data_IF_009040669445
#
_entry.id   IF_009040669445
#
_cell.length_a   1.000
_cell.length_b   1.000
_cell.length_c   1.000
_cell.angle_alpha   90.00
_cell.angle_beta   90.00
_cell.angle_gamma   90.00
#
_symmetry.space_group_name_H-M   'P 1'
#
loop_
_entity.id
_entity.type
_entity.pdbx_description
1 polymer ?
#
# COMPACT_ATOMS: atom_id res chain seq x y z
N UNK A 1 18.76 29.30 13.05
CA UNK A 1 18.18 27.83 11.93
C UNK A 1 16.65 27.64 12.69
N UNK A 2 15.40 27.75 11.99
CA UNK A 2 14.37 27.59 12.36
C UNK A 2 13.82 26.63 12.47
N UNK A 3 13.94 25.78 13.86
CA UNK A 3 13.18 24.44 13.70
C UNK A 3 11.74 24.71 12.77
N UNK A 4 11.31 23.75 12.08
CA UNK A 4 10.13 23.74 11.02
C UNK A 4 9.39 22.78 12.12
N UNK A 5 8.78 23.26 12.80
CA UNK A 5 8.06 22.71 14.13
C UNK A 5 6.58 22.18 12.59
N UNK A 6 6.89 20.51 12.09
CA UNK A 6 6.12 20.06 12.08
C UNK A 6 5.19 20.06 11.46
N UNK A 7 4.78 20.13 10.37
CA UNK A 7 3.33 20.63 9.68
C UNK A 7 2.55 19.11 9.29
N UNK A 8 1.92 18.96 10.49
CA UNK A 8 1.48 17.44 11.08
C UNK A 8 0.40 17.06 9.76
N UNK A 9 -0.35 18.17 9.16
CA UNK A 9 -0.87 18.30 8.23
C UNK A 9 -0.58 17.27 6.51
N UNK A 10 0.79 18.30 6.21
CA UNK A 10 1.44 18.00 5.46
C UNK A 10 2.02 16.38 5.59
N UNK A 11 2.26 16.34 7.19
CA UNK A 11 3.29 14.98 6.85
C UNK A 11 2.07 13.59 6.78
N UNK A 12 0.96 13.79 7.14
CA UNK A 12 -0.25 12.80 7.40
C UNK A 12 -0.65 12.55 5.80
N UNK A 13 -0.99 13.99 5.00
CA UNK A 13 -1.18 14.05 3.41
C UNK A 13 -0.24 13.32 3.34
N UNK A 14 1.49 13.51 2.95
CA UNK A 14 2.40 12.42 2.53
C UNK A 14 2.75 11.13 2.79
N UNK A 15 2.17 10.89 4.17
CA UNK A 15 1.92 9.47 4.30
C UNK A 15 0.96 8.90 3.72
N UNK A 16 -0.07 9.20 3.85
CA UNK A 16 -1.35 8.92 3.22
C UNK A 16 -1.00 8.34 1.65
N UNK A 17 -0.49 9.37 0.67
CA UNK A 17 -0.56 9.11 -0.48
C UNK A 17 0.76 8.43 -0.86
N UNK A 18 1.51 8.19 -0.10
CA UNK A 18 2.70 7.37 0.00
C UNK A 18 2.21 5.68 0.37
N UNK A 19 1.07 5.48 1.01
CA UNK A 19 0.41 4.13 1.24
C UNK A 19 0.25 3.11 -0.12
N UNK A 20 -0.30 4.06 -0.56
CA UNK A 20 -0.90 3.35 -2.19
C UNK A 20 0.45 2.56 -3.40
N UNK A 21 0.83 3.91 -3.09
CA UNK A 21 2.66 3.46 -3.74
C UNK A 21 3.22 2.74 -3.40
N UNK A 22 3.44 2.35 -1.97
CA UNK A 22 4.37 1.80 -0.58
C UNK A 22 3.69 0.10 -1.30
N UNK A 23 2.10 0.32 -0.95
CA UNK A 23 1.78 -1.30 -1.51
C UNK A 23 1.54 -2.05 -2.64
N UNK A 24 1.34 -1.03 -4.02
CA UNK A 24 1.82 -1.88 -5.43
C UNK A 24 3.39 -1.97 -5.39
N UNK A 25 4.63 -1.20 -4.80
CA UNK A 25 5.69 -1.86 -4.78
C UNK A 25 6.17 -2.63 -3.89
N UNK A 26 5.68 -3.09 -3.01
CA UNK A 26 5.91 -4.28 -2.08
C UNK A 26 5.20 -5.60 -2.79
N UNK A 27 3.52 -5.35 -3.23
CA UNK A 27 3.34 -6.72 -3.96
C UNK A 27 4.07 -6.66 -5.18
N UNK A 28 4.34 -5.90 -6.26
CA UNK A 28 5.44 -6.05 -7.51
C UNK A 28 6.56 -6.66 -6.67
N UNK A 29 7.31 -6.18 -6.00
CA UNK A 29 8.26 -7.07 -5.16
C UNK A 29 8.35 -8.26 -4.52
N UNK A 30 6.99 -8.69 -3.81
CA UNK A 30 6.65 -9.98 -3.10
C UNK A 30 6.16 -11.57 -4.37
N UNK A 31 6.28 -10.88 -5.38
CA UNK A 31 5.44 -11.70 -6.57
C UNK A 31 6.22 -11.42 -8.29
N UNK A 32 7.21 -10.88 -7.86
CA UNK A 32 7.85 -10.13 -9.39
C UNK A 32 7.14 -9.95 -10.12
N UNK A 33 5.80 -8.86 -10.01
CA UNK A 33 5.49 -8.33 -10.84
C UNK A 33 5.81 -7.09 -10.96
N UNK A 34 5.98 -6.43 -12.80
CA UNK A 34 5.59 -5.38 -13.71
C UNK A 34 4.49 -4.51 -13.02
N UNK A 35 4.84 -3.46 -13.09
CA UNK A 35 3.75 -2.59 -12.65
C UNK A 35 2.57 -2.71 -13.46
N UNK A 36 2.79 -2.30 -14.71
CA UNK A 36 1.29 -2.97 -15.32
C UNK A 36 0.86 -4.25 -15.27
N UNK A 37 1.81 -5.54 -14.41
CA UNK A 37 0.78 -6.41 -14.35
C UNK A 37 0.19 -5.93 -13.01
N UNK A 38 0.29 -5.30 -12.46
CA UNK A 38 -0.12 -5.19 -11.16
C UNK A 38 -1.56 -4.67 -10.98
N UNK A 39 -1.51 -3.66 -12.16
CA UNK A 39 -2.70 -2.68 -12.60
C UNK A 39 -3.62 -4.10 -13.23
N UNK A 40 -3.47 -4.76 -14.37
CA UNK A 40 -3.95 -5.72 -15.03
C UNK A 40 -4.32 -6.73 -13.90
N UNK A 41 -4.47 -6.82 -12.80
CA UNK A 41 -4.99 -7.71 -11.96
C UNK A 41 -5.51 -6.96 -10.74
N UNK A 42 -5.56 -5.93 -10.58
CA UNK A 42 -6.35 -4.94 -9.81
C UNK A 42 -7.83 -4.54 -11.19
N UNK A 43 -7.58 -4.42 -12.15
CA UNK A 43 -8.94 -4.66 -12.69
C UNK A 43 -9.91 -5.16 -13.33
N UNK A 44 -9.87 -6.48 -12.26
CA UNK A 44 -10.71 -7.78 -12.93
C UNK A 44 -12.04 -8.20 -11.95
N UNK A 45 -12.71 -7.09 -12.54
CA UNK A 45 -14.11 -7.44 -11.38
C UNK A 45 -15.40 -6.94 -12.20
N UNK A 46 -15.30 -6.38 -13.23
CA UNK A 46 -16.24 -5.87 -14.27
C UNK A 46 -17.28 -6.56 -15.46
N UNK A 47 -16.65 -7.63 -15.60
CA UNK A 47 -17.26 -8.42 -16.26
C UNK A 47 -16.00 -10.05 -16.71
N UNK A 48 -17.27 -11.35 -16.35
CA UNK A 48 -16.53 -12.70 -16.97
C UNK A 48 -15.29 -12.64 -17.73
N UNK A 49 -14.44 -11.97 -17.11
CA UNK A 49 -13.12 -12.72 -17.78
C UNK A 49 -12.26 -13.71 -17.66
N UNK A 50 -12.73 -14.70 -17.95
CA UNK A 50 -12.51 -16.22 -17.52
C UNK A 50 -10.89 -16.72 -17.86
N UNK A 51 -10.11 -15.73 -18.19
CA UNK A 51 -9.06 -16.60 -18.50
C UNK A 51 -7.60 -16.07 -18.07
N UNK A 52 -7.32 -15.16 -17.01
CA UNK A 52 -5.88 -14.25 -17.07
C UNK A 52 -5.70 -14.01 -15.38
N UNK A 53 -6.74 -13.74 -14.67
CA UNK A 53 -7.51 -12.89 -14.21
C UNK A 53 -7.64 -12.51 -12.72
N UNK A 54 -7.72 -14.25 -12.05
CA UNK A 54 -8.44 -14.31 -10.89
C UNK A 54 -7.03 -14.21 -9.66
N UNK A 55 -6.68 -13.43 -8.83
CA UNK A 55 -5.94 -14.04 -7.81
C UNK A 55 -6.46 -15.45 -7.68
N UNK A 56 -4.96 -16.39 -7.19
CA UNK A 56 -5.15 -17.27 -6.70
C UNK A 56 -5.08 -17.21 -5.19
N UNK A 57 -5.32 -18.55 -4.47
CA UNK A 57 -5.72 -18.34 -2.62
C UNK A 57 -4.44 -18.41 -2.23
N UNK A 58 -2.83 -18.56 -2.73
CA UNK A 58 -2.04 -18.35 -2.08
C UNK A 58 -1.97 -16.66 -2.46
N UNK A 59 -2.11 -15.71 -3.85
CA UNK A 59 -1.81 -14.39 -3.90
C UNK A 59 -2.30 -14.04 -2.66
N UNK A 60 -3.83 -14.26 -2.63
CA UNK A 60 -4.93 -13.48 -1.68
C UNK A 60 -4.12 -13.53 -0.71
N UNK A 61 -3.73 -14.31 -0.27
CA UNK A 61 -3.30 -14.81 1.66
C UNK A 61 -2.08 -13.71 1.55
N UNK A 62 -1.16 -13.73 0.85
CA UNK A 62 0.26 -12.92 0.53
C UNK A 62 -0.20 -11.60 0.59
N UNK A 63 -1.36 -11.55 -0.64
CA UNK A 63 -1.92 -9.79 -0.32
C UNK A 63 -2.48 -9.18 1.00
N UNK A 64 -3.29 -10.39 1.51
CA UNK A 64 -3.85 -10.07 3.15
C UNK A 64 -2.58 -9.71 4.66
N UNK A 65 -1.50 -10.64 4.00
CA UNK A 65 -0.05 -10.46 5.00
C UNK A 65 0.66 -8.88 4.74
N UNK A 66 0.66 -8.44 3.22
CA UNK A 66 1.10 -7.53 3.28
C UNK A 66 0.45 -6.26 3.56
N UNK A 67 -0.76 -6.70 3.65
CA UNK A 67 -2.05 -5.30 3.90
C UNK A 67 -1.63 -5.51 5.64
N UNK A 68 -1.82 -5.93 6.10
CA UNK A 68 -1.72 -6.20 8.28
C UNK A 68 -0.38 -5.76 7.81
N UNK A 69 0.97 -6.35 7.47
CA UNK A 69 2.24 -5.48 8.06
C UNK A 69 2.17 -4.18 7.67
N UNK A 70 1.73 -3.42 6.68
CA UNK A 70 1.63 -2.33 5.82
C UNK A 70 0.69 -1.44 7.04
N UNK A 71 -0.36 -2.23 7.55
CA UNK A 71 -1.39 -1.50 8.13
C UNK A 71 -0.80 -1.11 9.47
N UNK A 72 0.03 -1.93 10.18
CA UNK A 72 0.64 -2.06 11.51
C UNK A 72 1.79 -0.75 11.24
N UNK A 73 2.59 -1.17 10.69
CA UNK A 73 3.85 0.15 10.17
C UNK A 73 3.15 1.48 10.19
N UNK A 74 2.06 1.73 9.73
CA UNK A 74 0.93 2.63 9.15
C UNK A 74 0.82 3.69 10.30
N UNK A 75 0.33 2.84 11.23
CA UNK A 75 -0.20 2.86 12.89
C UNK A 75 0.60 3.27 13.25
N UNK A 76 1.90 2.53 13.42
CA UNK A 76 2.96 3.18 14.09
C UNK A 76 3.32 4.22 13.98
N UNK A 77 3.39 4.51 12.40
CA UNK A 77 3.76 6.38 11.84
C UNK A 77 3.01 7.41 12.65
N UNK A 78 1.56 6.68 12.48
CA UNK A 78 1.07 8.08 12.98
C UNK A 78 0.45 8.51 14.12
N UNK A 79 1.14 6.90 14.88
CA UNK A 79 0.86 7.29 16.38
C UNK A 79 2.39 8.39 17.05
N UNK A 80 3.48 7.55 16.35
CA UNK A 80 4.21 8.75 16.26
C UNK A 80 4.73 10.15 15.94
N UNK A 81 3.76 10.12 15.03
CA UNK A 81 3.73 11.72 14.45
C UNK A 81 2.38 12.46 15.34
N UNK A 82 1.31 11.97 15.51
CA UNK A 82 0.78 12.52 16.87
C UNK A 82 1.40 12.27 18.45
N UNK A 83 2.30 12.09 18.88
CA UNK A 83 3.20 12.01 20.28
C UNK A 83 4.00 13.28 20.16
N UNK A 84 4.64 13.49 18.85
CA UNK A 84 5.37 14.66 18.64
C UNK A 84 5.00 15.97 18.57
N UNK A 85 3.56 15.71 18.43
CA UNK A 85 2.81 17.54 18.26
C UNK A 85 2.04 17.87 20.04
#
# INVERSE_FOLDING_TARGET
>A
MMENKDNLLRELHDLYNQSAVGFRDRLCADFDWSIPTYYRKMRLIEKEDVSGTRLSNVEKEKISQVALSMQKEFQEKIFNLIKHC
#
